data_IF_363707258039
#
_entry.id   IF_363707258039
#
_cell.length_a   1.000
_cell.length_b   1.000
_cell.length_c   1.000
_cell.angle_alpha   90.00
_cell.angle_beta   90.00
_cell.angle_gamma   90.00
#
_symmetry.space_group_name_H-M   'P 1'
#
loop_
_entity.id
_entity.type
_entity.pdbx_description
1 polymer ?
#
# COMPACT_ATOMS: atom_id res chain seq x y z
N UNK A 1 -19.33 33.37 -40.17
CA UNK A 1 -19.63 32.10 -39.59
C UNK A 1 -19.29 32.58 -37.79
N UNK A 2 -19.73 33.13 -37.24
CA UNK A 2 -19.08 34.09 -35.76
C UNK A 2 -18.56 33.18 -34.86
N UNK A 3 -17.50 33.54 -34.35
CA UNK A 3 -16.81 33.37 -33.44
C UNK A 3 -16.95 32.73 -31.83
N UNK A 4 -18.79 33.47 -31.84
CA UNK A 4 -19.19 32.84 -30.79
C UNK A 4 -20.27 31.55 -30.98
N UNK A 5 -20.15 30.80 -32.04
CA UNK A 5 -20.68 30.08 -32.42
C UNK A 5 -20.13 28.84 -32.13
N UNK A 6 -18.93 28.85 -32.00
CA UNK A 6 -17.56 27.99 -31.34
C UNK A 6 -17.30 27.57 -30.90
N UNK A 7 -17.55 28.58 -29.31
CA UNK A 7 -17.40 28.75 -28.18
C UNK A 7 -18.20 27.53 -27.70
N UNK A 8 -19.83 28.10 -28.60
CA UNK A 8 -20.78 27.76 -27.31
C UNK A 8 -20.96 25.35 -28.00
N UNK A 9 -20.19 25.47 -28.95
CA UNK A 9 -20.12 23.89 -29.27
C UNK A 9 -19.31 23.09 -28.30
N UNK A 10 -18.10 23.54 -28.34
CA UNK A 10 -16.98 23.29 -27.34
C UNK A 10 -17.59 22.96 -25.48
N UNK A 11 -18.75 23.60 -25.21
CA UNK A 11 -18.81 23.25 -23.81
C UNK A 11 -19.89 22.14 -23.64
N UNK A 12 -20.39 22.05 -25.21
CA UNK A 12 -21.67 21.21 -24.84
C UNK A 12 -20.74 19.50 -24.75
N UNK A 13 -19.79 19.76 -25.47
CA UNK A 13 -19.48 18.07 -25.84
C UNK A 13 -18.70 18.05 -24.73
N UNK A 14 -17.62 19.15 -23.64
CA UNK A 14 -17.03 18.71 -22.31
C UNK A 14 -17.91 18.33 -21.42
N UNK A 15 -19.79 18.57 -21.40
CA UNK A 15 -20.50 18.35 -20.53
C UNK A 15 -21.42 16.77 -20.80
N UNK A 16 -21.59 16.56 -22.15
CA UNK A 16 -21.76 14.93 -22.91
C UNK A 16 -20.44 14.19 -22.23
N UNK A 17 -19.15 14.23 -22.39
CA UNK A 17 -18.15 13.72 -21.80
C UNK A 17 -18.07 12.95 -19.85
N UNK A 18 -18.24 14.28 -19.67
CA UNK A 18 -18.42 14.24 -17.55
C UNK A 18 -19.52 13.25 -17.39
N UNK A 19 -20.77 13.91 -18.18
CA UNK A 19 -22.19 13.01 -17.56
C UNK A 19 -21.78 11.18 -18.26
N UNK A 20 -21.20 10.87 -19.41
CA UNK A 20 -20.72 9.50 -19.87
C UNK A 20 -19.54 9.24 -18.33
N UNK A 21 -18.80 10.20 -17.82
CA UNK A 21 -17.47 9.39 -17.12
C UNK A 21 -18.20 9.44 -15.53
N UNK A 22 -19.06 9.96 -15.31
CA UNK A 22 -19.53 9.98 -13.99
C UNK A 22 -20.84 8.85 -14.10
N UNK A 23 -21.81 8.53 -15.16
CA UNK A 23 -22.20 7.12 -15.10
C UNK A 23 -21.43 6.02 -15.43
N UNK A 24 -19.92 5.93 -15.64
CA UNK A 24 -19.58 4.83 -15.79
C UNK A 24 -18.56 4.55 -14.27
N UNK A 25 -18.45 5.96 -13.55
CA UNK A 25 -18.02 5.88 -12.05
C UNK A 25 -18.79 4.65 -11.67
N UNK A 26 -20.23 5.31 -11.71
CA UNK A 26 -21.50 4.22 -10.73
C UNK A 26 -21.39 2.63 -11.21
N UNK A 27 -21.16 2.16 -12.54
CA UNK A 27 -21.62 1.04 -12.95
C UNK A 27 -20.45 0.06 -12.55
N UNK A 28 -19.33 0.83 -12.34
CA UNK A 28 -18.01 0.12 -11.80
C UNK A 28 -18.18 -0.21 -10.28
N UNK A 29 -19.24 0.05 -9.82
CA UNK A 29 -19.26 -0.02 -7.90
C UNK A 29 -20.29 -1.05 -7.89
N UNK A 30 -21.26 -1.28 -9.29
CA UNK A 30 -22.40 -2.59 -9.33
C UNK A 30 -21.03 -3.48 -9.47
N UNK A 31 -19.99 -3.57 -10.41
CA UNK A 31 -19.60 -5.19 -11.00
C UNK A 31 -18.62 -5.58 -9.92
N UNK A 32 -18.36 -4.94 -8.97
CA UNK A 32 -17.44 -5.57 -7.38
C UNK A 32 -18.53 -5.74 -6.89
N UNK A 33 -19.68 -5.71 -6.79
CA UNK A 33 -20.16 -6.13 -5.75
C UNK A 33 -20.98 -7.58 -6.22
N UNK A 34 -20.83 -7.96 -7.01
CA UNK A 34 -21.24 -8.87 -8.05
C UNK A 34 -20.27 -10.22 -7.80
N UNK A 35 -19.04 -9.72 -7.61
CA UNK A 35 -17.66 -10.89 -7.66
C UNK A 35 -17.83 -11.30 -6.09
N UNK A 36 -18.01 -10.87 -5.26
CA UNK A 36 -17.69 -10.82 -3.71
C UNK A 36 -18.75 -12.27 -3.45
N UNK A 37 -20.31 -12.09 -3.39
CA UNK A 37 -21.07 -13.04 -4.08
C UNK A 37 -20.69 -14.60 -4.36
N UNK A 38 -20.02 -14.61 -5.29
CA UNK A 38 -19.53 -15.86 -6.21
C UNK A 38 -18.60 -16.46 -5.46
N UNK A 39 -17.66 -15.76 -4.70
CA UNK A 39 -16.83 -16.74 -4.14
C UNK A 39 -16.79 -17.26 -2.90
N UNK A 40 -17.80 -16.80 -1.54
CA UNK A 40 -18.63 -16.83 -0.94
C UNK A 40 -19.39 -19.01 -0.79
N UNK A 41 -19.70 -19.08 -1.61
CA UNK A 41 -20.29 -20.27 -2.41
C UNK A 41 -19.56 -21.37 -2.47
N UNK A 42 -18.19 -21.70 -3.18
CA UNK A 42 -17.44 -22.43 -3.16
C UNK A 42 -16.56 -23.03 -1.78
N UNK A 43 -17.10 -22.25 -0.53
CA UNK A 43 -16.06 -23.03 0.10
C UNK A 43 -16.67 -23.58 1.33
N UNK A 44 -18.27 -24.26 1.36
CA UNK A 44 -18.89 -25.76 2.25
C UNK A 44 -19.04 -26.90 1.22
N UNK A 45 -17.95 -27.01 0.72
CA UNK A 45 -18.04 -28.77 1.04
C UNK A 45 -17.07 -29.34 0.64
N UNK A 46 -16.00 -29.63 1.67
CA UNK A 46 -15.26 -31.11 2.24
C UNK A 46 -14.90 -30.99 3.58
N UNK A 47 -15.97 -31.37 4.32
CA UNK A 47 -15.95 -32.54 5.46
C UNK A 47 -16.22 -32.96 5.58
N UNK A 48 -15.75 -34.63 5.30
CA UNK A 48 -15.71 -35.80 6.31
C UNK A 48 -14.67 -36.99 4.90
N UNK A 49 -13.99 -37.50 6.14
CA UNK A 49 -13.30 -38.73 5.83
C UNK A 49 -12.40 -38.87 6.88
N UNK A 50 -12.91 -39.39 8.14
CA UNK A 50 -12.24 -40.16 9.15
C UNK A 50 -11.33 -41.56 8.56
N UNK A 51 -10.34 -41.40 9.55
CA UNK A 51 -10.19 -42.61 10.19
C UNK A 51 -10.12 -44.00 9.16
N UNK A 52 -8.63 -44.79 8.31
CA UNK A 52 -7.90 -45.67 8.33
C UNK A 52 -7.38 -46.16 7.39
N UNK A 53 -5.96 -46.08 8.17
CA UNK A 53 -4.85 -46.92 7.12
C UNK A 53 -3.78 -45.96 6.39
N UNK A 54 -2.79 -46.31 5.59
CA UNK A 54 -1.60 -46.81 6.07
C UNK A 54 -0.56 -46.66 4.93
N UNK A 55 0.73 -46.52 5.44
CA UNK A 55 2.19 -46.77 5.00
C UNK A 55 2.57 -46.11 3.95
N UNK A 56 3.76 -46.39 3.43
CA UNK A 56 5.16 -45.33 4.20
C UNK A 56 5.94 -44.48 2.79
N UNK A 57 6.67 -43.51 3.09
CA UNK A 57 8.14 -43.75 2.39
C UNK A 57 8.88 -43.23 3.48
N UNK A 58 10.35 -44.13 3.51
CA UNK A 58 11.00 -44.18 4.48
C UNK A 58 12.12 -42.73 4.75
N UNK A 59 12.27 -42.27 5.31
CA UNK A 59 13.67 -41.95 6.00
C UNK A 59 13.24 -41.61 7.53
N UNK A 60 13.42 -42.24 8.02
CA UNK A 60 13.48 -42.90 9.48
C UNK A 60 14.67 -42.31 10.26
N UNK A 61 15.55 -41.20 10.71
CA UNK A 61 16.27 -40.47 11.02
C UNK A 61 15.87 -41.06 12.77
N UNK A 62 16.23 -41.93 13.72
CA UNK A 62 16.33 -41.97 15.02
C UNK A 62 17.13 -41.73 15.35
N UNK A 63 17.58 -40.08 15.78
CA UNK A 63 18.05 -39.62 16.95
C UNK A 63 17.77 -40.22 18.16
N UNK A 64 18.48 -40.87 19.31
CA UNK A 64 18.32 -41.19 20.21
C UNK A 64 18.12 -40.27 21.15
N UNK A 65 17.41 -39.61 21.68
CA UNK A 65 17.02 -38.93 23.18
C UNK A 65 17.57 -39.43 24.02
N UNK A 66 18.76 -38.96 24.68
CA UNK A 66 19.56 -39.15 25.68
C UNK A 66 18.78 -38.82 26.81
N UNK A 67 17.38 -39.23 27.38
CA UNK A 67 17.09 -38.72 28.46
C UNK A 67 17.95 -38.87 29.95
N UNK A 68 18.70 -38.10 30.37
CA UNK A 68 19.16 -38.14 31.80
C UNK A 68 18.11 -37.53 32.12
N UNK A 69 17.57 -38.38 33.50
CA UNK A 69 17.15 -37.79 34.12
C UNK A 69 18.00 -37.94 35.18
N UNK A 70 18.43 -36.77 35.67
CA UNK A 70 19.50 -36.23 37.42
C UNK A 70 18.85 -35.34 37.60
N UNK A 71 17.90 -34.80 38.87
CA UNK A 71 18.03 -33.73 39.92
C UNK A 71 19.27 -33.00 40.22
N UNK A 72 20.32 -32.59 39.90
CA UNK A 72 20.87 -32.04 40.19
C UNK A 72 20.93 -29.99 40.07
N UNK A 73 20.16 -29.48 41.22
CA UNK A 73 20.27 -27.70 41.30
C UNK A 73 21.83 -27.65 41.61
N UNK A 74 22.54 -27.93 40.68
CA UNK A 74 24.09 -26.75 40.56
C UNK A 74 23.50 -25.87 40.04
N UNK A 75 23.13 -24.36 40.71
CA UNK A 75 23.45 -22.77 40.04
C UNK A 75 24.57 -22.35 39.29
N UNK A 76 24.73 -23.44 38.22
CA UNK A 76 25.93 -22.81 37.28
C UNK A 76 25.16 -21.26 36.74
N UNK A 77 26.00 -20.60 36.79
CA UNK A 77 25.84 -18.95 36.57
C UNK A 77 25.98 -18.82 35.51
N UNK A 78 25.82 -19.59 34.27
CA UNK A 78 26.31 -19.02 33.02
C UNK A 78 25.07 -20.37 32.01
N UNK A 79 23.78 -20.47 32.81
CA UNK A 79 22.36 -20.70 31.97
C UNK A 79 22.12 -19.54 31.27
N UNK A 80 21.30 -19.51 29.89
CA UNK A 80 20.66 -18.62 29.15
C UNK A 80 19.45 -18.49 30.44
N UNK A 81 19.02 -17.54 30.35
CA UNK A 81 18.25 -16.47 31.24
C UNK A 81 17.10 -16.31 30.43
N UNK A 82 15.74 -16.94 30.73
CA UNK A 82 14.59 -16.26 29.91
C UNK A 82 14.22 -14.54 30.49
N UNK A 83 14.64 -14.01 29.09
CA UNK A 83 14.82 -12.30 29.01
C UNK A 83 14.10 -11.95 27.75
N UNK A 84 13.63 -10.73 27.42
CA UNK A 84 12.91 -10.34 26.13
C UNK A 84 14.46 -9.92 25.69
N UNK A 85 14.50 -10.01 24.41
CA UNK A 85 16.15 -9.98 23.57
C UNK A 85 16.71 -8.23 23.79
N UNK A 86 17.60 -8.52 24.15
CA UNK A 86 18.05 -6.64 24.60
C UNK A 86 18.62 -6.19 23.51
N UNK A 87 18.64 -6.89 22.71
CA UNK A 87 19.54 -5.61 21.23
C UNK A 87 18.49 -5.86 20.13
N UNK A 88 17.34 -5.68 20.61
CA UNK A 88 15.62 -5.21 19.78
C UNK A 88 15.83 -4.27 19.16
N UNK A 89 16.57 -4.10 18.40
CA UNK A 89 16.23 -2.59 17.23
C UNK A 89 14.54 -1.99 17.38
N UNK A 90 14.75 -0.63 17.28
CA UNK A 90 13.31 0.00 17.40
C UNK A 90 13.12 -0.20 16.22
N UNK A 91 11.42 -0.40 15.23
CA UNK A 91 11.08 -0.19 14.80
C UNK A 91 10.58 1.20 13.83
N UNK A 92 11.12 1.28 12.82
CA UNK A 92 11.64 2.02 11.94
C UNK A 92 9.87 2.76 11.47
N UNK A 93 9.82 3.76 11.78
CA UNK A 93 8.28 4.82 11.53
C UNK A 93 8.22 5.82 10.16
N UNK A 94 7.41 5.36 9.50
CA UNK A 94 7.19 6.51 9.25
C UNK A 94 7.10 8.28 9.31
N UNK A 95 7.23 8.98 8.24
CA UNK A 95 7.49 10.51 8.09
C UNK A 95 6.20 11.06 8.74
N UNK A 96 4.99 10.73 7.91
CA UNK A 96 3.45 11.04 8.40
C UNK A 96 3.30 10.64 9.65
N UNK A 97 3.89 9.45 9.77
CA UNK A 97 3.30 8.99 11.23
C UNK A 97 4.12 9.41 12.85
N UNK A 98 5.39 10.16 12.33
CA UNK A 98 6.09 10.56 13.20
C UNK A 98 5.42 11.73 13.93
N UNK A 99 5.17 12.29 12.64
CA UNK A 99 4.65 13.53 12.92
C UNK A 99 2.95 13.63 12.73
N UNK A 100 1.97 12.58 13.08
CA UNK A 100 0.86 12.63 13.19
C UNK A 100 0.08 13.64 12.04
N UNK A 101 0.71 13.40 11.12
CA UNK A 101 -0.12 14.29 9.63
C UNK A 101 -1.03 13.62 9.34
N UNK A 102 -2.27 13.89 9.05
CA UNK A 102 -3.35 13.62 8.10
C UNK A 102 -3.24 14.22 6.71
N UNK A 103 -3.57 13.75 5.81
CA UNK A 103 -3.01 14.32 4.29
C UNK A 103 -4.32 14.71 3.94
N UNK A 104 -4.31 15.33 3.58
CA UNK A 104 -5.84 16.52 2.64
C UNK A 104 -5.58 16.63 1.62
N UNK A 105 -6.51 16.71 0.59
CA UNK A 105 -6.91 17.69 -0.52
C UNK A 105 -6.49 18.97 -0.85
N UNK A 106 -7.03 19.21 -0.38
CA UNK A 106 -6.81 21.00 -0.06
C UNK A 106 -5.64 21.31 0.39
N UNK A 107 -4.27 20.27 0.73
CA UNK A 107 -3.04 21.10 1.20
C UNK A 107 -2.24 20.59 -0.11
N UNK A 108 -2.10 21.44 -1.12
CA UNK A 108 -1.31 21.21 -2.04
C UNK A 108 -0.31 21.17 -1.71
N UNK A 109 0.61 21.58 -0.90
CA UNK A 109 1.85 22.32 -0.43
C UNK A 109 2.68 20.52 -0.26
N UNK A 110 1.79 19.97 0.76
CA UNK A 110 2.12 18.42 1.31
C UNK A 110 2.09 17.58 0.23
N UNK A 111 1.16 17.77 -0.77
CA UNK A 111 1.10 16.16 -1.36
C UNK A 111 1.58 17.06 -2.69
N UNK A 112 2.28 17.92 -3.03
CA UNK A 112 3.18 17.81 -4.12
C UNK A 112 4.50 17.70 -4.13
N UNK A 113 4.96 17.06 -3.19
CA UNK A 113 6.23 16.56 -2.37
C UNK A 113 6.04 15.01 -2.67
N UNK A 114 5.17 14.42 -2.91
CA UNK A 114 4.73 13.46 -3.20
C UNK A 114 4.66 12.59 -4.90
N UNK A 115 4.94 13.73 -5.49
CA UNK A 115 4.83 13.92 -7.17
C UNK A 115 6.12 14.40 -7.70
N UNK A 116 6.73 13.33 -9.02
CA UNK A 116 7.94 13.77 -9.26
C UNK A 116 7.78 15.23 -10.18
N UNK A 117 8.56 15.95 -10.28
CA UNK A 117 8.80 17.62 -10.25
C UNK A 117 7.96 17.38 -12.13
N UNK A 118 9.01 16.98 -13.36
CA UNK A 118 8.78 16.82 -14.14
C UNK A 118 8.27 15.74 -14.61
N UNK A 119 7.74 14.65 -14.34
CA UNK A 119 6.44 14.00 -15.29
C UNK A 119 5.45 14.07 -14.21
N UNK A 120 4.92 14.68 -13.00
CA UNK A 120 3.55 14.55 -12.37
C UNK A 120 2.96 13.47 -11.94
N UNK A 121 4.07 11.98 -11.86
CA UNK A 121 3.82 10.89 -11.91
C UNK A 121 4.33 10.87 -10.05
N UNK A 122 2.84 10.10 -9.23
CA UNK A 122 3.62 9.78 -7.54
C UNK A 122 4.11 8.94 -7.43
N UNK A 123 5.16 9.01 -6.97
CA UNK A 123 6.06 8.12 -6.35
C UNK A 123 5.68 6.91 -5.47
N UNK A 124 6.18 6.02 -5.93
CA UNK A 124 5.92 4.60 -5.43
C UNK A 124 6.27 4.74 -3.69
N UNK A 125 5.81 3.32 -2.58
CA UNK A 125 6.30 2.85 -1.93
C UNK A 125 7.82 2.75 -1.26
N UNK A 126 8.50 2.24 -2.54
CA UNK A 126 9.61 1.97 -2.24
C UNK A 126 11.06 3.29 -2.63
N UNK A 127 10.59 4.45 -3.01
CA UNK A 127 11.19 5.84 -2.73
C UNK A 127 10.43 6.45 -1.48
N UNK A 128 9.20 5.97 -1.40
CA UNK A 128 8.61 7.43 -0.33
C UNK A 128 8.99 6.98 1.21
N UNK A 129 9.12 5.39 1.31
CA UNK A 129 8.78 5.18 2.38
C UNK A 129 8.11 4.67 3.58
N UNK A 130 6.47 4.97 3.05
CA UNK A 130 5.57 5.24 3.86
C UNK A 130 4.72 3.99 4.36
N UNK A 131 4.63 4.26 5.80
CA UNK A 131 3.26 2.57 5.49
C UNK A 131 2.40 2.69 4.28
N UNK A 132 2.02 1.34 4.48
CA UNK A 132 0.33 1.17 3.26
C UNK A 132 -0.59 2.14 2.84
N UNK A 133 -0.92 1.89 4.16
CA UNK A 133 -2.46 2.69 4.39
C UNK A 133 -1.94 4.61 4.47
N UNK A 134 -0.85 4.82 4.27
CA UNK A 134 -0.84 6.25 4.59
C UNK A 134 -0.46 6.38 2.86
N UNK A 135 0.43 5.21 2.43
CA UNK A 135 0.93 5.70 0.84
C UNK A 135 -0.81 5.77 0.07
N UNK A 136 -1.78 4.74 0.42
CA UNK A 136 -2.64 4.79 -0.56
C UNK A 136 -3.90 5.67 0.23
N UNK A 137 -4.07 6.59 1.49
CA UNK A 137 -4.32 8.08 1.60
C UNK A 137 -3.92 8.99 0.62
N UNK A 138 -2.53 8.50 0.94
CA UNK A 138 -1.77 10.32 0.23
C UNK A 138 -2.06 9.86 -1.63
N UNK A 139 -2.16 8.50 -2.29
CA UNK A 139 -2.17 8.80 -3.54
C UNK A 139 -4.04 8.92 -4.02
N UNK A 140 -4.67 8.73 -2.75
CA UNK A 140 -6.54 9.21 -3.21
C UNK A 140 -7.07 10.40 -2.62
N UNK A 141 -6.20 11.48 -1.93
CA UNK A 141 -5.94 12.59 -1.56
C UNK A 141 -5.59 13.44 -2.92
N UNK A 142 -4.48 13.17 -3.29
CA UNK A 142 -3.58 13.29 -4.44
C UNK A 142 -4.76 13.44 -6.05
N UNK A 143 -5.31 12.07 -6.41
CA UNK A 143 -5.96 12.03 -7.39
C UNK A 143 -7.71 12.69 -7.05
N UNK A 144 -8.18 12.84 -5.72
CA UNK A 144 -9.26 13.70 -5.69
C UNK A 144 -8.76 15.47 -5.60
N UNK A 145 -7.35 15.89 -5.26
CA UNK A 145 -7.01 17.18 -6.03
C UNK A 145 -7.09 17.35 -6.94
N UNK A 146 -6.65 16.25 -8.16
CA UNK A 146 -6.28 16.82 -9.55
C UNK A 146 -7.47 17.20 -9.99
N UNK A 147 -8.53 15.98 -9.42
CA UNK A 147 -9.90 15.65 -10.50
C UNK A 147 -10.82 16.48 -9.70
N UNK A 148 -10.43 17.59 -8.63
CA UNK A 148 -11.03 19.16 -8.74
C UNK A 148 -10.07 20.40 -9.06
N UNK A 149 -9.06 19.85 -9.87
CA UNK A 149 -8.67 21.06 -10.44
C UNK A 149 -7.45 21.98 -9.27
N UNK A 150 -7.11 21.25 -7.87
CA UNK A 150 -6.18 22.03 -7.64
C UNK A 150 -5.07 21.66 -7.23
N UNK A 151 -4.39 20.52 -7.94
CA UNK A 151 -3.10 20.21 -8.90
C UNK A 151 -3.52 19.85 -10.16
N UNK A 152 -2.29 20.15 -10.49
CA UNK A 152 -2.02 19.48 -12.33
C UNK A 152 -1.68 17.64 -12.01
N UNK A 153 -1.65 17.46 -13.15
CA UNK A 153 -1.76 15.81 -13.65
C UNK A 153 -0.02 15.42 -14.09
N UNK A 154 -0.04 16.66 -14.87
CA UNK A 154 1.94 15.97 -16.00
C UNK A 154 2.69 16.82 -15.34
N UNK A 155 3.07 17.80 -14.38
CA UNK A 155 3.93 18.49 -14.05
C UNK A 155 3.74 18.98 -12.32
N UNK A 156 4.75 19.53 -12.37
CA UNK A 156 4.30 19.85 -10.46
C UNK A 156 4.58 21.53 -10.52
N UNK A 157 3.84 22.16 -9.97
CA UNK A 157 4.02 23.58 -9.81
C UNK A 157 4.89 24.22 -9.67
N UNK A 158 5.59 25.26 -10.59
CA UNK A 158 6.91 26.13 -10.33
C UNK A 158 7.34 26.75 -8.58
N UNK A 159 5.93 26.55 -8.15
CA UNK A 159 6.28 27.77 -6.61
C UNK A 159 6.39 26.70 -5.68
N UNK A 160 6.23 25.55 -5.63
CA UNK A 160 6.59 24.41 -4.87
C UNK A 160 7.63 23.48 -5.21
N UNK A 161 8.68 24.01 -6.61
CA UNK A 161 9.79 23.21 -7.14
C UNK A 161 11.01 23.57 -5.78
N UNK A 162 10.82 24.45 -5.39
CA UNK A 162 11.94 25.21 -4.25
C UNK A 162 11.41 24.25 -3.00
N UNK A 163 10.96 24.01 -2.33
CA UNK A 163 10.56 23.20 -1.56
C UNK A 163 12.06 22.14 -0.97
N UNK A 164 12.11 21.70 -0.10
CA UNK A 164 13.18 20.79 0.36
C UNK A 164 12.45 19.50 -0.09
N UNK A 165 13.76 18.97 -0.06
CA UNK A 165 12.70 17.39 -1.20
C UNK A 165 13.02 16.35 0.26
N UNK A 166 12.13 15.82 0.55
CA UNK A 166 11.63 14.66 1.30
C UNK A 166 12.42 13.37 1.07
N UNK A 167 12.13 13.07 0.02
CA UNK A 167 12.81 11.64 -0.62
C UNK A 167 14.10 12.25 -1.93
N UNK A 168 14.53 11.21 -2.11
CA UNK A 168 15.61 11.22 -3.25
C UNK A 168 15.33 9.84 -4.35
N UNK A 169 14.70 10.40 -5.41
CA UNK A 169 14.21 9.28 -6.22
C UNK A 169 15.66 8.33 -6.54
N UNK A 170 16.79 8.99 -6.48
CA UNK A 170 18.03 8.05 -7.27
C UNK A 170 18.03 7.03 -6.02
N UNK A 171 17.97 7.44 -5.43
CA UNK A 171 18.69 6.45 -3.87
C UNK A 171 17.03 5.07 -3.39
N UNK A 172 16.29 4.65 -4.16
CA UNK A 172 15.11 4.13 -3.89
C UNK A 172 16.00 2.54 -3.07
N UNK A 173 14.60 2.23 -1.94
CA UNK A 173 15.27 0.81 -0.98
C UNK A 173 15.06 -0.31 -1.59
N UNK A 174 14.11 -0.61 -2.87
CA UNK A 174 14.87 -1.38 -4.08
C UNK A 174 14.70 -0.68 -5.35
N UNK A 175 15.41 -1.15 -6.29
CA UNK A 175 15.96 -0.81 -7.21
C UNK A 175 14.51 -1.46 -8.31
N UNK A 176 14.28 -0.13 -8.94
CA UNK A 176 12.86 -0.36 -10.11
C UNK A 176 13.75 -1.04 -11.23
N UNK A 177 12.76 -1.60 -11.79
CA UNK A 177 13.20 -2.31 -13.30
C UNK A 177 13.48 -2.18 -14.24
N UNK A 178 12.94 -0.49 -13.95
CA UNK A 178 13.38 0.52 -15.44
C UNK A 178 14.53 1.29 -15.28
#
# INVERSE_FOLDING_TARGET
>A
MSLSQYLGAKSREHKHFLLEFIYKSENRAQQNQFLHTLVLRAATYVTDCGFAGCVPTSYRATTARFSSTDAKITTNNDEPVEMDNPYKKERRQCILCKLNITPDYKNYRLLSQFQSPYTGRIYGRHITGLCKAKQDLVENEIRKAQNCAYMPYYYKDKVFLKDPKLFDPENPVRAHRF
#
